data_IF_782718849022
#
_entry.id   IF_782718849022
#
_cell.length_a   1.000
_cell.length_b   1.000
_cell.length_c   1.000
_cell.angle_alpha   90.00
_cell.angle_beta   90.00
_cell.angle_gamma   90.00
#
_symmetry.space_group_name_H-M   'P 1'
#
loop_
_entity.id
_entity.type
_entity.pdbx_description
1 polymer ?
#
# COMPACT_ATOMS: atom_id res chain seq x y z
N UNK A 1 4.07 -27.25 -5.68
CA UNK A 1 4.85 -27.24 -4.14
C UNK A 1 4.08 -26.00 -3.58
N UNK A 2 4.08 -26.29 -2.00
CA UNK A 2 3.33 -25.30 -1.14
C UNK A 2 4.13 -24.18 -0.85
N UNK A 3 3.51 -22.85 -1.51
CA UNK A 3 4.34 -21.62 -1.02
C UNK A 3 4.99 -21.24 0.15
N UNK A 4 6.33 -21.69 0.22
CA UNK A 4 7.08 -21.18 1.20
C UNK A 4 7.04 -19.84 1.68
N UNK A 5 6.22 -19.35 2.80
CA UNK A 5 6.35 -17.83 3.58
C UNK A 5 7.29 -17.72 4.38
N UNK A 6 8.08 -16.64 4.51
CA UNK A 6 9.09 -16.01 4.68
C UNK A 6 9.13 -15.55 6.08
N UNK A 7 7.46 -14.90 7.03
CA UNK A 7 6.83 -14.34 7.95
C UNK A 7 6.30 -14.42 8.41
N UNK A 8 5.37 -15.01 10.09
CA UNK A 8 4.26 -15.14 10.46
C UNK A 8 3.04 -13.84 10.10
N UNK A 9 3.61 -12.95 9.58
CA UNK A 9 2.40 -11.61 8.89
C UNK A 9 1.90 -12.36 7.35
N UNK A 10 3.06 -13.24 6.78
CA UNK A 10 2.55 -13.10 5.56
C UNK A 10 1.62 -14.86 5.94
N UNK A 11 1.86 -15.50 6.33
CA UNK A 11 1.09 -16.87 7.13
C UNK A 11 -0.58 -16.55 7.74
N UNK A 12 -0.46 -15.01 8.08
CA UNK A 12 -1.44 -14.37 8.88
C UNK A 12 -2.63 -13.56 7.36
N UNK A 13 -1.92 -12.96 6.78
CA UNK A 13 -2.03 -12.12 5.84
C UNK A 13 -2.92 -13.07 4.37
N UNK A 14 -2.31 -14.30 4.05
CA UNK A 14 -2.66 -15.15 3.18
C UNK A 14 -3.30 -16.15 3.71
N UNK A 15 -3.85 -16.27 5.32
CA UNK A 15 -4.76 -17.41 5.58
C UNK A 15 -6.10 -16.91 5.82
N UNK A 16 -6.90 -17.71 6.65
CA UNK A 16 -8.46 -16.90 7.12
C UNK A 16 -8.71 -15.75 7.38
N UNK A 17 -7.54 -15.27 8.23
CA UNK A 17 -7.81 -13.57 8.94
C UNK A 17 -7.55 -12.70 7.74
N UNK A 18 -6.94 -12.67 6.73
CA UNK A 18 -6.94 -12.05 5.10
C UNK A 18 -8.20 -12.42 4.91
N UNK A 19 -8.90 -13.68 4.52
CA UNK A 19 -9.93 -14.02 3.95
C UNK A 19 -11.44 -12.68 4.91
N UNK A 20 -11.04 -13.04 5.77
CA UNK A 20 -12.07 -12.33 6.54
C UNK A 20 -12.37 -11.12 6.45
N UNK A 21 -10.71 -10.37 6.20
CA UNK A 21 -10.34 -8.80 6.20
C UNK A 21 -10.99 -8.62 4.89
N UNK A 22 -10.41 -9.41 3.65
CA UNK A 22 -11.28 -9.37 2.38
C UNK A 22 -12.77 -9.01 2.06
N UNK A 23 -13.54 -10.05 3.13
CA UNK A 23 -15.20 -9.89 3.30
C UNK A 23 -15.44 -8.63 3.92
N UNK A 24 -15.03 -8.00 5.17
CA UNK A 24 -15.07 -6.98 5.43
C UNK A 24 -15.24 -5.18 4.90
N UNK A 25 -13.98 -5.26 3.94
CA UNK A 25 -13.37 -4.48 3.28
C UNK A 25 -13.49 -4.33 2.08
N UNK A 26 -14.74 -4.60 1.09
CA UNK A 26 -15.25 -4.36 -0.32
C UNK A 26 -16.63 -3.90 -0.01
N UNK A 27 -16.61 -2.58 0.22
CA UNK A 27 -18.19 -2.28 0.15
C UNK A 27 -17.78 -0.35 -0.73
N UNK A 28 -18.59 0.15 -0.99
CA UNK A 28 -18.99 1.49 -1.69
C UNK A 28 -18.29 2.81 -0.51
N UNK A 29 -18.76 2.47 0.27
CA UNK A 29 -18.49 3.45 1.02
C UNK A 29 -16.99 3.50 1.58
N UNK A 30 -16.58 2.67 1.69
CA UNK A 30 -15.22 1.86 1.63
C UNK A 30 -13.90 2.72 0.28
N UNK A 31 -14.84 2.39 -0.95
CA UNK A 31 -14.09 3.37 -2.17
C UNK A 31 -14.31 4.84 -2.20
N UNK A 32 -15.14 5.19 -1.57
CA UNK A 32 -15.36 6.45 -1.80
C UNK A 32 -14.30 7.65 -0.36
N UNK A 33 -14.26 6.44 0.65
CA UNK A 33 -12.78 6.86 1.23
C UNK A 33 -11.38 6.92 0.57
N UNK A 34 -11.22 6.32 -0.01
CA UNK A 34 -10.25 5.90 -1.01
C UNK A 34 -9.95 6.97 -1.81
N UNK A 35 -11.02 6.99 -2.59
CA UNK A 35 -11.16 8.20 -3.23
C UNK A 35 -11.07 9.42 -2.74
N UNK A 36 -11.36 9.90 -1.52
CA UNK A 36 -10.74 10.98 -0.99
C UNK A 36 -9.07 10.92 -0.77
N UNK A 37 -8.81 10.41 -0.10
CA UNK A 37 -7.46 9.63 0.25
C UNK A 37 -6.20 10.10 -0.64
N UNK A 38 -6.59 9.36 -2.00
CA UNK A 38 -5.85 9.16 -3.35
C UNK A 38 -6.07 10.95 -4.08
N UNK A 39 -7.53 11.43 -3.72
CA UNK A 39 -7.24 12.86 -4.45
C UNK A 39 -6.94 13.58 -3.48
N UNK A 40 -6.66 13.48 -2.24
CA UNK A 40 -5.75 14.62 -2.00
C UNK A 40 -4.14 14.24 -2.20
N UNK A 41 -4.02 12.71 -2.00
CA UNK A 41 -2.42 12.65 -2.15
C UNK A 41 -2.01 12.65 -3.41
N UNK A 42 -2.63 12.69 -4.56
CA UNK A 42 -2.40 12.77 -5.64
C UNK A 42 -2.04 13.85 -6.37
N UNK A 43 -3.03 15.04 -5.53
CA UNK A 43 -3.09 16.57 -6.15
C UNK A 43 -1.46 17.26 -6.73
N UNK A 44 -0.57 16.29 -6.13
CA UNK A 44 0.28 17.17 -6.03
C UNK A 44 1.82 16.62 -7.07
N UNK A 45 1.24 15.25 -7.30
CA UNK A 45 1.74 14.65 -8.52
C UNK A 45 1.45 14.99 -10.00
N UNK A 46 2.71 14.84 -10.62
CA UNK A 46 2.38 15.02 -12.61
C UNK A 46 1.10 14.25 -12.90
N UNK A 47 1.14 14.41 -14.56
CA UNK A 47 0.66 12.80 -14.91
C UNK A 47 1.40 11.56 -14.89
N UNK A 48 0.38 10.52 -14.40
CA UNK A 48 0.78 9.11 -14.22
C UNK A 48 0.27 8.51 -15.28
N UNK A 49 0.92 7.12 -16.11
CA UNK A 49 0.67 6.59 -17.29
C UNK A 49 0.52 5.24 -16.54
N UNK A 50 1.25 4.92 -15.37
CA UNK A 50 1.12 3.53 -14.73
C UNK A 50 1.67 3.32 -13.17
N UNK A 51 0.88 2.92 -12.59
CA UNK A 51 0.50 2.28 -11.25
C UNK A 51 0.84 0.81 -10.27
N UNK A 52 1.55 0.78 -9.26
CA UNK A 52 1.77 -0.56 -8.89
C UNK A 52 1.34 -0.04 -7.28
N UNK A 53 0.39 -0.78 -6.98
CA UNK A 53 0.05 -1.51 -5.36
C UNK A 53 0.21 -2.54 -4.76
N UNK A 54 1.25 -2.26 -3.89
CA UNK A 54 1.35 -3.78 -2.85
C UNK A 54 0.48 -3.75 -1.99
N UNK A 55 0.21 -5.03 -1.88
CA UNK A 55 -1.29 -5.38 -0.64
C UNK A 55 -2.14 -4.64 -1.27
N UNK A 56 -2.61 -4.71 -2.07
CA UNK A 56 -4.16 -4.25 -3.04
C UNK A 56 -5.14 -4.93 -2.27
N UNK A 57 -5.31 -6.22 -1.68
CA UNK A 57 -6.64 -6.96 -1.16
C UNK A 57 -7.54 -6.86 -1.97
N UNK A 58 -8.92 -6.40 -2.28
CA UNK A 58 -9.91 -6.02 -2.95
C UNK A 58 -9.97 -5.08 -3.94
N UNK A 59 -8.89 -4.82 -4.13
CA UNK A 59 -8.29 -3.59 -5.32
C UNK A 59 -9.15 -1.66 -5.37
N UNK A 60 -9.55 -1.44 -4.15
CA UNK A 60 -10.13 -0.38 -3.97
C UNK A 60 -9.43 0.60 -4.22
N UNK A 61 -8.49 1.05 -3.98
CA UNK A 61 -6.91 1.96 -4.44
C UNK A 61 -7.39 1.76 -5.91
N UNK A 62 -6.85 0.81 -6.42
CA UNK A 62 -6.78 1.10 -7.70
C UNK A 62 -7.59 1.14 -8.55
N UNK A 63 -9.25 0.83 -8.16
CA UNK A 63 -10.56 1.34 -8.61
C UNK A 63 -10.53 2.81 -8.37
N UNK A 64 -9.81 3.44 -7.41
CA UNK A 64 -10.18 4.86 -7.14
C UNK A 64 -9.42 5.79 -7.88
N UNK A 65 -7.94 5.33 -8.15
CA UNK A 65 -6.39 5.83 -9.02
C UNK A 65 -7.26 5.50 -10.44
N UNK A 66 -7.97 4.45 -11.03
CA UNK A 66 -8.46 4.68 -12.31
C UNK A 66 -9.90 5.62 -12.68
N UNK A 67 -10.06 5.72 -11.26
CA UNK A 67 -11.50 6.55 -12.00
C UNK A 67 -11.02 8.27 -11.85
N UNK A 68 -9.51 8.61 -10.75
CA UNK A 68 -9.07 9.77 -11.46
C UNK A 68 -7.95 9.80 -11.73
N UNK A 69 -7.38 9.08 -12.79
CA UNK A 69 -6.59 8.87 -13.69
C UNK A 69 -7.15 7.80 -14.56
N UNK A 70 -7.89 8.36 -15.60
CA UNK A 70 -8.42 7.50 -16.89
C UNK A 70 -7.33 6.97 -17.84
N UNK A 71 -7.04 5.84 -18.21
CA UNK A 71 -6.45 5.09 -18.71
C UNK A 71 -4.81 4.74 -18.41
N UNK A 72 -4.83 4.89 -17.02
CA UNK A 72 -3.58 4.44 -16.15
C UNK A 72 -3.27 3.23 -16.50
N UNK A 73 -2.42 2.52 -16.55
CA UNK A 73 -2.02 0.81 -16.55
C UNK A 73 -2.15 0.64 -14.97
N UNK A 74 -3.08 -0.40 -14.59
CA UNK A 74 -2.56 -0.96 -13.24
C UNK A 74 -2.25 -2.30 -12.82
N UNK A 75 -1.59 -2.19 -11.61
CA UNK A 75 -1.11 -3.54 -11.34
C UNK A 75 -1.01 -3.47 -9.78
N UNK A 76 -1.69 -4.77 -9.73
CA UNK A 76 -1.76 -5.45 -8.12
C UNK A 76 -1.05 -6.17 -7.73
N UNK A 77 0.08 -6.00 -6.35
CA UNK A 77 0.84 -7.52 -5.93
C UNK A 77 0.00 -7.96 -4.95
N UNK A 78 -0.79 -9.05 -4.81
CA UNK A 78 -1.37 -9.09 -3.59
C UNK A 78 -0.90 -11.02 -2.93
N UNK A 79 -0.88 -11.11 -1.61
CA UNK A 79 -0.47 -12.55 -1.25
C UNK A 79 -1.78 -13.32 -1.08
N UNK A 80 -3.35 -12.95 -0.50
CA UNK A 80 -4.25 -13.71 -0.26
C UNK A 80 -5.10 -14.10 -1.19
N UNK A 81 -5.52 -15.41 -1.34
CA UNK A 81 -6.22 -16.14 -2.87
C UNK A 81 -7.40 -15.29 -3.09
N UNK A 82 -7.87 -15.36 -1.67
CA UNK A 82 -9.29 -14.52 -2.01
C UNK A 82 -9.89 -13.02 -2.57
N UNK A 83 -8.90 -12.47 -2.21
CA UNK A 83 -8.54 -11.18 -2.35
C UNK A 83 -7.58 -11.36 -4.08
N UNK A 84 -7.37 -12.00 -4.92
CA UNK A 84 -6.35 -12.27 -5.81
C UNK A 84 -7.96 -12.72 -6.89
N UNK A 85 -9.21 -13.54 -6.44
CA UNK A 85 -10.43 -13.95 -7.28
C UNK A 85 -10.95 -12.30 -7.39
N UNK A 86 -11.13 -11.84 -6.44
CA UNK A 86 -11.64 -10.39 -6.74
C UNK A 86 -11.03 -9.19 -7.71
N UNK A 87 -9.99 -9.21 -7.15
CA UNK A 87 -8.76 -8.09 -8.03
C UNK A 87 -8.78 -8.37 -9.78
N UNK A 88 -8.96 -9.63 -10.23
CA UNK A 88 -9.05 -10.57 -11.33
C UNK A 88 -10.55 -10.27 -12.29
N UNK A 89 -11.57 -9.83 -11.12
CA UNK A 89 -12.46 -9.11 -11.77
C UNK A 89 -12.71 -7.63 -12.16
N UNK A 90 -11.50 -6.95 -11.63
CA UNK A 90 -11.61 -5.69 -12.26
C UNK A 90 -11.00 -5.29 -13.33
N UNK A 91 -11.49 -4.53 -14.50
CA UNK A 91 -11.11 -4.84 -15.76
C UNK A 91 -9.75 -3.73 -16.06
N UNK A 92 -9.23 -4.59 -16.51
CA UNK A 92 -7.31 -3.64 -17.09
C UNK A 92 -6.81 -3.63 -15.92
N UNK A 93 -6.36 -4.36 -15.12
CA UNK A 93 -5.52 -4.33 -13.56
C UNK A 93 -4.73 -6.06 -13.78
N UNK A 94 -3.38 -5.63 -14.00
CA UNK A 94 -2.76 -7.10 -13.98
C UNK A 94 -2.44 -6.90 -12.54
N UNK A 95 -2.86 -8.80 -12.20
CA UNK A 95 -2.69 -8.88 -10.81
C UNK A 95 -1.36 -9.91 -10.39
N UNK A 96 -0.88 -9.95 -9.48
CA UNK A 96 1.03 -10.42 -9.39
C UNK A 96 0.56 -11.05 -8.69
N UNK A 97 0.09 -12.53 -7.77
CA UNK A 97 0.27 -13.14 -7.25
C UNK A 97 1.34 -13.41 -5.88
N UNK A 98 1.70 -12.53 -5.24
CA UNK A 98 2.81 -12.54 -4.45
C UNK A 98 2.98 -11.87 -3.13
N UNK A 99 4.19 -11.72 -2.44
CA UNK A 99 4.57 -11.02 -0.85
C UNK A 99 4.95 -9.95 -1.78
N UNK A 100 4.66 -8.97 -1.11
CA UNK A 100 5.86 -7.46 -0.99
C UNK A 100 7.26 -8.10 -0.46
N UNK A 101 7.61 -8.92 -0.03
CA UNK A 101 8.82 -9.61 0.26
C UNK A 101 9.83 -10.07 -0.39
N UNK A 102 8.55 -11.03 -1.72
CA UNK A 102 9.38 -11.57 -2.90
C UNK A 102 10.19 -10.41 -4.00
N UNK A 103 11.52 -10.65 -3.91
CA UNK A 103 12.74 -9.91 -4.63
C UNK A 103 12.38 -10.53 -6.13
N UNK A 104 11.00 -10.41 -6.47
CA UNK A 104 10.84 -10.71 -8.00
C UNK A 104 11.25 -9.59 -8.68
N UNK A 105 11.46 -9.52 -10.23
CA UNK A 105 11.86 -8.56 -10.92
C UNK A 105 11.05 -7.48 -11.30
N UNK A 106 10.03 -7.15 -10.91
CA UNK A 106 8.66 -6.27 -10.93
C UNK A 106 9.39 -5.06 -11.86
N UNK A 107 8.64 -4.53 -13.19
CA UNK A 107 8.21 -3.74 -13.81
C UNK A 107 8.75 -2.21 -12.88
N UNK A 108 9.15 -1.18 -14.04
CA UNK A 108 9.32 -0.20 -12.88
C UNK A 108 7.98 1.05 -13.52
N UNK A 109 7.05 1.68 -12.36
CA UNK A 109 6.23 2.19 -12.77
C UNK A 109 6.22 3.75 -11.98
N UNK A 110 5.21 4.30 -12.84
CA UNK A 110 5.44 5.96 -12.26
C UNK A 110 4.99 6.07 -11.12
N UNK A 111 4.21 5.42 -10.54
CA UNK A 111 3.36 5.08 -9.21
C UNK A 111 3.83 3.81 -8.50
N UNK A 112 4.33 4.15 -6.94
CA UNK A 112 4.41 2.63 -6.46
C UNK A 112 3.10 2.73 -5.27
N UNK A 113 2.67 2.28 -4.87
CA UNK A 113 1.51 2.73 -3.71
C UNK A 113 1.67 1.68 -3.07
N UNK A 114 1.40 1.96 -1.44
CA UNK A 114 1.31 1.03 -0.19
C UNK A 114 0.79 1.42 0.57
N UNK A 115 -0.20 1.44 1.46
CA UNK A 115 -1.78 1.69 1.71
C UNK A 115 -2.05 0.76 3.07
N UNK A 116 -2.05 0.79 4.07
CA UNK A 116 -2.38 -0.01 5.40
C UNK A 116 -1.58 -1.46 5.05
N UNK A 117 -0.23 -1.42 4.80
CA UNK A 117 0.62 -2.67 4.72
C UNK A 117 1.80 -2.70 5.48
N UNK A 118 2.48 -1.59 5.20
CA UNK A 118 3.65 -1.36 5.96
C UNK A 118 3.72 -1.82 7.69
N UNK A 119 2.96 -1.66 8.16
CA UNK A 119 1.78 -1.46 9.83
C UNK A 119 2.03 -3.00 9.72
N UNK A 120 1.75 -3.96 9.31
CA UNK A 120 1.52 -5.10 9.50
C UNK A 120 2.96 -5.81 8.91
N UNK A 121 4.03 -5.23 8.56
CA UNK A 121 5.18 -6.36 8.29
C UNK A 121 6.00 -6.04 9.63
N UNK A 122 6.74 -7.15 9.62
CA UNK A 122 7.79 -7.06 10.95
C UNK A 122 9.09 -5.93 10.76
N UNK A 123 8.98 -5.52 11.89
CA UNK A 123 10.39 -4.62 11.28
C UNK A 123 11.57 -4.95 10.83
N UNK A 124 11.95 -6.19 11.14
CA UNK A 124 13.46 -6.63 10.52
C UNK A 124 13.16 -6.75 9.04
N UNK A 125 11.92 -6.73 8.32
CA UNK A 125 11.86 -7.10 6.66
C UNK A 125 11.29 -5.87 6.33
N UNK A 126 11.78 -4.58 6.94
CA UNK A 126 11.46 -3.54 5.74
C UNK A 126 12.17 -3.03 5.28
N UNK A 127 13.75 -3.15 5.55
CA UNK A 127 15.33 -2.87 4.59
C UNK A 127 14.29 -3.44 2.82
N UNK A 128 13.95 -4.67 3.08
CA UNK A 128 13.92 -5.42 1.79
C UNK A 128 12.42 -4.88 1.02
N UNK A 129 11.59 -4.71 1.94
CA UNK A 129 10.38 -4.02 1.80
C UNK A 129 10.75 -2.71 0.95
N UNK A 130 11.12 -1.80 1.48
CA UNK A 130 11.74 -0.50 0.64
C UNK A 130 12.61 -0.64 -0.61
N UNK A 131 13.58 -1.53 -0.83
CA UNK A 131 14.06 -2.21 -1.46
C UNK A 131 13.27 -1.95 -2.71
N UNK A 132 12.30 -3.39 -2.33
CA UNK A 132 10.89 -3.53 -3.50
C UNK A 132 10.27 -2.65 -4.18
N UNK A 133 9.78 -1.48 -2.97
CA UNK A 133 8.70 -0.89 -3.78
C UNK A 133 9.81 0.57 -3.93
N UNK A 134 11.27 0.79 -3.91
CA UNK A 134 12.66 1.74 -4.42
C UNK A 134 12.31 1.34 -5.52
N UNK A 135 12.80 0.32 -6.24
CA UNK A 135 12.91 -0.51 -7.27
C UNK A 135 11.59 -0.15 -8.35
N UNK A 136 10.56 -0.44 -7.97
CA UNK A 136 9.12 -0.53 -8.78
C UNK A 136 9.01 0.98 -9.26
N UNK A 137 9.18 2.05 -8.62
CA UNK A 137 9.56 3.21 -8.65
C UNK A 137 10.13 3.79 -9.52
N UNK A 138 9.64 4.81 -10.89
CA UNK A 138 10.38 5.39 -11.53
C UNK A 138 10.25 6.68 -11.11
N UNK A 139 8.98 6.85 -10.42
CA UNK A 139 9.00 8.78 -9.92
C UNK A 139 8.62 8.61 -8.92
N UNK A 140 6.93 8.41 -8.37
CA UNK A 140 6.59 8.63 -6.82
C UNK A 140 6.51 7.29 -6.07
N UNK A 141 6.23 7.72 -5.11
CA UNK A 141 6.15 6.95 -3.89
C UNK A 141 4.85 7.48 -2.92
N UNK A 142 3.68 6.60 -2.98
CA UNK A 142 2.91 6.77 -1.84
C UNK A 142 3.01 6.24 -0.80
N UNK A 143 3.04 6.32 0.27
CA UNK A 143 2.68 5.35 1.68
C UNK A 143 1.05 6.42 2.53
N UNK A 144 0.88 5.56 2.32
CA UNK A 144 -0.69 5.87 3.58
C UNK A 144 -0.58 4.99 4.61
N UNK A 145 -0.21 4.96 6.32
CA UNK A 145 -0.01 3.97 7.24
C UNK A 145 -0.58 5.19 8.35
N UNK A 146 -0.62 4.25 9.55
CA UNK A 146 -0.63 5.02 10.68
C UNK A 146 0.59 5.33 10.96
N UNK A 147 0.83 6.78 11.74
CA UNK A 147 2.13 6.99 11.82
C UNK A 147 2.63 7.07 13.15
N UNK A 148 3.54 7.06 13.24
CA UNK A 148 4.28 7.40 14.96
C UNK A 148 5.74 7.59 14.72
N UNK A 149 6.34 8.90 15.40
CA UNK A 149 7.50 9.52 15.32
C UNK A 149 8.63 8.30 16.08
N UNK A 150 8.02 7.59 16.89
CA UNK A 150 8.82 6.41 17.62
C UNK A 150 8.06 5.37 17.12
N UNK A 151 9.32 3.67 17.14
CA UNK A 151 8.38 2.74 16.67
C UNK A 151 7.98 2.62 17.90
N UNK A 152 6.42 1.45 17.49
CA UNK A 152 5.47 0.81 18.41
C UNK A 152 5.04 -0.02 18.17
N UNK A 153 4.49 -1.18 18.69
CA UNK A 153 4.10 -2.03 18.78
C UNK A 153 2.80 -2.21 19.07
N UNK A 154 1.14 -2.47 18.44
CA UNK A 154 0.28 -2.18 19.00
C UNK A 154 -0.60 -3.37 18.58
N UNK A 155 -1.48 -3.81 20.06
CA UNK A 155 -2.19 -5.07 19.60
C UNK A 155 -2.93 -5.11 18.73
N UNK A 156 -3.53 -6.01 17.41
CA UNK A 156 -3.96 -5.34 16.18
C UNK A 156 -5.25 -6.85 16.56
N UNK A 157 -6.67 -6.33 16.63
CA UNK A 157 -7.71 -7.21 17.06
C UNK A 157 -7.38 -8.71 18.22
N UNK A 158 -6.64 -8.03 18.84
CA UNK A 158 -6.40 -9.30 19.72
C UNK A 158 -4.64 -9.99 19.68
N UNK A 159 -4.42 -9.66 18.35
CA UNK A 159 -2.80 -10.49 18.03
C UNK A 159 -1.77 -9.62 18.15
N UNK A 160 -0.63 -10.09 19.16
CA UNK A 160 0.44 -9.28 19.65
C UNK A 160 1.07 -9.44 17.44
N UNK A 161 2.13 -8.96 17.28
CA UNK A 161 2.62 -9.10 16.25
C UNK A 161 2.89 -8.71 14.65
N UNK A 162 1.24 -8.54 14.82
CA UNK A 162 0.74 -7.98 13.65
C UNK A 162 0.25 -6.45 13.28
N UNK A 163 0.77 -5.53 14.47
CA UNK A 163 0.52 -4.18 14.07
C UNK A 163 1.93 -3.31 14.26
N UNK A 164 2.53 -2.44 13.64
CA UNK A 164 3.37 -1.66 14.21
C UNK A 164 3.70 -0.23 13.25
N UNK A 165 3.66 0.91 14.40
CA UNK A 165 3.26 2.38 13.82
C UNK A 165 5.08 2.59 13.53
N UNK A 166 5.11 3.43 13.04
CA UNK A 166 6.39 4.00 12.26
C UNK A 166 6.49 5.31 11.84
N UNK A 167 7.58 5.68 11.55
CA UNK A 167 7.50 6.87 10.54
C UNK A 167 8.56 6.32 9.32
N UNK A 168 7.73 5.26 8.71
CA UNK A 168 7.50 5.00 7.15
C UNK A 168 8.40 5.57 6.33
N UNK A 169 7.76 6.45 5.81
CA UNK A 169 8.15 7.25 5.07
C UNK A 169 9.74 8.39 5.12
N UNK A 170 10.09 8.41 6.39
CA UNK A 170 10.85 8.99 7.24
C UNK A 170 12.48 7.87 7.05
N UNK A 171 11.91 7.11 6.97
CA UNK A 171 13.21 5.77 7.26
C UNK A 171 13.23 5.49 5.91
N UNK A 172 12.20 5.73 5.28
CA UNK A 172 13.06 5.68 3.36
C UNK A 172 13.65 6.65 2.78
N UNK A 173 13.22 7.93 3.02
CA UNK A 173 14.13 9.35 3.02
C UNK A 173 15.40 9.47 3.83
N UNK A 174 15.34 8.67 4.81
CA UNK A 174 16.69 8.10 5.34
C UNK A 174 17.89 7.74 4.44
N UNK A 175 17.33 6.31 3.80
CA UNK A 175 17.65 5.38 3.05
C UNK A 175 17.90 5.83 1.67
N UNK A 176 17.36 6.45 1.08
CA UNK A 176 17.37 6.88 -0.38
C UNK A 176 17.45 8.32 -0.50
N UNK A 177 18.79 8.90 -0.67
CA UNK A 177 19.05 10.32 -0.58
C UNK A 177 18.49 10.95 -1.62
N UNK A 178 18.38 10.20 -2.67
CA UNK A 178 17.33 10.80 -4.59
C UNK A 178 15.93 10.71 -4.45
N UNK A 179 15.26 10.59 -2.78
CA UNK A 179 13.79 10.45 -2.26
C UNK A 179 13.62 12.06 -1.62
N UNK A 180 12.98 12.42 -2.47
CA UNK A 180 12.35 14.09 -1.57
C UNK A 180 11.13 13.89 -1.07
N UNK A 181 10.66 14.46 -0.38
CA UNK A 181 8.77 14.63 0.18
C UNK A 181 8.29 15.74 -0.73
N UNK A 182 7.52 15.27 -1.59
CA UNK A 182 6.64 16.13 -1.92
C UNK A 182 5.43 16.75 -1.55
N UNK A 183 4.71 15.95 -0.62
CA UNK A 183 3.08 16.17 -0.24
C UNK A 183 3.33 15.48 1.30
N UNK A 184 1.85 15.73 1.87
CA UNK A 184 1.63 15.09 3.07
C UNK A 184 0.53 15.83 3.39
N UNK A 185 -0.27 14.62 4.46
CA UNK A 185 -1.40 14.91 4.94
C UNK A 185 -2.09 13.67 5.79
N UNK A 186 -2.99 14.16 6.23
CA UNK A 186 -3.09 13.28 7.88
C UNK A 186 -5.38 13.42 8.16
N UNK A 187 -5.76 12.19 7.91
CA UNK A 187 -7.24 12.12 8.06
C UNK A 187 -7.46 11.38 9.17
N UNK A 188 -8.84 12.30 10.07
CA UNK A 188 -8.62 12.13 11.16
C UNK A 188 -9.79 11.18 11.26
N UNK A 189 -10.02 10.04 12.34
CA UNK A 189 -10.85 9.23 12.18
C UNK A 189 -12.33 9.48 13.25
N UNK A 190 -12.72 10.96 12.93
CA UNK A 190 -13.58 11.58 13.76
C UNK A 190 -14.33 12.63 12.60
N UNK A 191 -13.22 12.57 11.49
CA UNK A 191 -13.57 13.25 10.41
C UNK A 191 -14.86 12.58 9.46
N UNK A 192 -16.16 12.43 9.62
CA UNK A 192 -17.01 11.85 9.02
C UNK A 192 -17.57 12.00 7.79
N UNK A 193 -16.60 13.33 7.04
CA UNK A 193 -16.50 13.08 5.43
C UNK A 193 -16.10 12.59 4.81
N UNK A 194 -13.96 12.26 5.40
CA UNK A 194 -13.55 11.43 4.93
C UNK A 194 -13.91 9.44 5.24
N UNK A 195 -14.49 9.57 6.61
CA UNK A 195 -14.56 8.08 6.95
C UNK A 195 -13.56 6.83 6.57
N UNK A 196 -12.41 7.84 7.21
CA UNK A 196 -10.85 7.07 6.76
C UNK A 196 -10.51 7.04 8.59
N UNK A 197 -9.57 6.00 8.72
CA UNK A 197 -9.03 5.63 10.54
C UNK A 197 -7.43 7.14 10.30
N UNK A 198 -7.10 7.01 11.16
CA UNK A 198 -6.12 8.48 11.66
C UNK A 198 -5.04 7.70 10.70
N UNK A 199 -5.48 8.34 9.27
CA UNK A 199 -4.38 7.76 8.26
C UNK A 199 -3.35 9.13 8.14
N UNK A 200 -2.09 8.92 7.75
CA UNK A 200 -1.20 9.88 7.53
C UNK A 200 -0.83 9.36 6.09
N UNK A 201 -0.77 9.83 4.82
CA UNK A 201 0.18 9.69 3.91
C UNK A 201 1.35 10.73 3.55
N UNK A 202 1.75 10.23 2.79
CA UNK A 202 3.46 11.30 2.18
C UNK A 202 3.59 10.46 1.06
N UNK A 203 3.52 11.37 0.34
CA UNK A 203 3.98 11.52 -1.52
C UNK A 203 5.34 12.04 -1.76
N UNK A 204 6.42 10.63 -2.06
CA UNK A 204 7.44 10.97 -2.35
C UNK A 204 7.89 10.99 -3.73
N UNK A 205 8.85 11.53 -4.31
CA UNK A 205 9.29 11.68 -5.43
C UNK A 205 10.95 11.17 -5.71
N UNK A 206 11.50 10.49 -6.85
CA UNK A 206 12.78 10.20 -7.05
C UNK A 206 12.66 11.82 -7.47
N UNK A 207 14.11 12.22 -7.22
CA UNK A 207 14.67 13.01 -8.13
C UNK A 207 15.15 12.81 -9.48
N UNK A 208 15.09 13.61 -10.51
CA UNK A 208 15.94 13.04 -11.98
C UNK A 208 17.23 12.95 -11.37
N UNK A 209 17.76 12.21 -11.60
CA UNK A 209 19.51 11.75 -12.59
C UNK A 209 19.80 12.42 -13.69
#
# INVERSE_FOLDING_TARGET
>A
MAKKFQSEQEVFWAGSFGDEYTIRNDTKELLLSKKTLLNNALKSSSKLESVIEFGANVGLNLIAVKDLVPGVAATAVEINSSAISKLKMIDDVKVIHGSILESKKIEMYDLAMVIGVLIHIAPKYLPIVYENIYRATRRYILIGEYYSRQPEEVSYRGYKNKLFKRDFAGEMLDQYTDLRLVDYGFFYHKDESSNLDDITWFLMEKADI
#
